data_IF_353273028824
#
_entry.id   IF_353273028824
#
_cell.length_a   1.000
_cell.length_b   1.000
_cell.length_c   1.000
_cell.angle_alpha   90.00
_cell.angle_beta   90.00
_cell.angle_gamma   90.00
#
_symmetry.space_group_name_H-M   'P 1'
#
loop_
_entity.id
_entity.type
_entity.pdbx_description
1 polymer ?
#
# COMPACT_ATOMS: atom_id res chain seq x y z
N UNK A 1 -6.78 -10.86 20.22
CA UNK A 1 -7.17 -9.62 19.81
C UNK A 1 -5.98 -9.36 18.46
N UNK A 2 -5.86 -8.63 18.10
CA UNK A 2 -5.67 -8.55 16.75
C UNK A 2 -4.45 -7.45 17.46
N UNK A 3 -3.21 -7.20 17.18
CA UNK A 3 -1.79 -6.60 17.90
C UNK A 3 -1.43 -6.04 16.22
N UNK A 4 -1.66 -6.75 15.19
CA UNK A 4 -0.98 -5.78 13.74
C UNK A 4 -1.58 -6.02 12.47
N UNK A 5 -2.23 -4.90 12.15
CA UNK A 5 -3.26 -4.74 10.88
C UNK A 5 -2.80 -4.59 9.70
N UNK A 6 -2.88 -4.82 8.75
CA UNK A 6 -2.33 -5.24 7.74
C UNK A 6 -3.63 -4.15 6.74
N UNK A 7 -3.34 -2.88 6.11
CA UNK A 7 -4.36 -2.05 5.59
C UNK A 7 -3.79 -2.18 4.16
N UNK A 8 -4.21 -2.59 3.24
CA UNK A 8 -4.42 -1.79 2.15
C UNK A 8 -5.18 -1.07 1.48
N UNK A 9 -4.08 -0.18 0.21
CA UNK A 9 -4.95 1.14 0.24
C UNK A 9 -4.33 1.36 -1.23
N UNK A 10 -4.97 2.40 -2.26
CA UNK A 10 -4.87 2.70 -4.02
C UNK A 10 -4.84 3.33 -3.66
N UNK A 11 -5.07 4.21 -2.64
CA UNK A 11 -5.52 6.19 -2.75
C UNK A 11 -6.90 6.22 -3.28
N UNK A 12 -7.39 5.20 -3.79
CA UNK A 12 -9.17 5.68 -4.15
C UNK A 12 -9.86 6.52 -2.48
N UNK A 13 -11.04 7.06 -3.07
CA UNK A 13 -11.82 7.30 -1.92
C UNK A 13 -12.51 6.31 -0.95
N UNK A 14 -12.70 5.20 -1.89
CA UNK A 14 -13.42 3.76 -0.98
C UNK A 14 -12.32 3.59 0.07
N UNK A 15 -10.67 3.17 -0.68
CA UNK A 15 -10.08 2.42 0.55
C UNK A 15 -9.21 4.23 0.78
N UNK A 16 -9.46 4.87 1.11
CA UNK A 16 -8.94 6.10 2.39
C UNK A 16 -10.27 5.82 3.44
N UNK A 17 -11.56 5.38 3.19
CA UNK A 17 -12.64 5.23 4.22
C UNK A 17 -12.26 3.69 5.03
N UNK A 18 -11.83 2.56 4.40
CA UNK A 18 -11.32 1.13 4.44
C UNK A 18 -10.30 1.53 5.67
N UNK A 19 -9.54 2.92 5.20
CA UNK A 19 -7.98 2.87 5.73
C UNK A 19 -8.35 3.24 7.41
N UNK A 20 -8.95 4.93 7.25
CA UNK A 20 -9.95 4.99 8.39
C UNK A 20 -10.16 4.45 9.25
N UNK A 21 -11.50 3.07 8.97
CA UNK A 21 -11.89 2.19 9.70
C UNK A 21 -10.66 1.74 10.51
N UNK A 22 -10.21 0.93 9.20
CA UNK A 22 -9.12 0.19 9.79
C UNK A 22 -8.14 0.62 11.34
N UNK A 23 -7.48 2.26 10.94
CA UNK A 23 -6.67 2.85 11.87
C UNK A 23 -7.59 2.91 13.38
N UNK A 24 -8.43 3.20 13.01
CA UNK A 24 -9.66 3.46 14.29
C UNK A 24 -9.91 1.57 14.99
N UNK A 25 -9.83 0.64 14.33
CA UNK A 25 -10.00 -0.36 14.74
C UNK A 25 -8.95 -0.44 15.77
N UNK A 26 -7.52 -0.27 15.17
CA UNK A 26 -5.97 -0.50 15.72
C UNK A 26 -5.81 0.20 16.87
N UNK A 27 -6.60 1.25 16.91
CA UNK A 27 -6.75 2.17 17.56
C UNK A 27 -7.08 1.19 19.29
N UNK A 28 -8.56 1.11 18.76
CA UNK A 28 -9.61 0.68 19.79
C UNK A 28 -8.84 -0.78 20.30
N UNK A 29 -7.77 -1.95 20.00
CA UNK A 29 -7.51 -2.59 20.06
C UNK A 29 -5.68 -2.30 20.73
N UNK A 30 -5.68 -1.05 20.46
CA UNK A 30 -4.37 -0.96 21.06
C UNK A 30 -3.34 -1.71 20.17
N UNK A 31 -3.55 -1.86 18.70
CA UNK A 31 -2.65 -2.75 17.51
C UNK A 31 -1.66 -1.60 16.38
N UNK A 32 -0.79 -1.88 15.78
CA UNK A 32 0.10 -0.97 15.06
C UNK A 32 -0.51 -1.54 14.00
N UNK A 33 -0.21 -0.68 12.83
CA UNK A 33 -0.79 -0.67 11.22
C UNK A 33 0.34 -0.96 10.38
N UNK A 34 -0.01 -1.62 9.49
CA UNK A 34 1.46 -1.57 8.15
C UNK A 34 -0.16 -1.26 7.23
N UNK A 35 0.15 -0.02 6.43
CA UNK A 35 -0.10 0.25 5.43
C UNK A 35 0.42 -0.30 4.28
N UNK A 36 -0.16 -0.43 3.31
CA UNK A 36 0.20 -1.46 1.53
C UNK A 36 0.07 -0.82 0.58
N UNK A 37 0.71 -0.31 0.02
CA UNK A 37 0.30 0.13 -1.43
C UNK A 37 1.34 -0.85 -2.45
N UNK A 38 0.03 -1.74 -3.16
CA UNK A 38 0.59 -2.50 -3.78
C UNK A 38 0.30 -2.11 -5.58
N UNK A 39 1.64 -1.79 -5.85
CA UNK A 39 1.44 -1.29 -7.43
C UNK A 39 1.56 -2.52 -8.19
N UNK A 40 1.22 -2.59 -9.41
CA UNK A 40 1.29 -3.25 -10.60
C UNK A 40 2.52 -3.27 -11.07
N UNK A 41 3.17 -4.42 -11.77
CA UNK A 41 3.96 -4.68 -11.98
C UNK A 41 3.81 -4.33 -13.96
N UNK A 42 3.86 -3.01 -14.16
CA UNK A 42 3.41 -2.59 -15.52
C UNK A 42 4.12 -2.96 -16.36
N UNK A 43 5.55 -3.34 -16.47
CA UNK A 43 6.54 -3.74 -17.34
C UNK A 43 6.20 -5.39 -17.78
N UNK A 44 6.07 -5.88 -16.69
CA UNK A 44 5.55 -7.32 -17.10
C UNK A 44 4.31 -7.20 -17.24
N UNK A 45 3.19 -6.71 -17.14
CA UNK A 45 1.80 -6.61 -17.86
C UNK A 45 2.25 -6.19 -19.73
N UNK A 46 2.78 -5.25 -19.45
CA UNK A 46 2.99 -4.87 -20.94
C UNK A 46 4.22 -5.25 -21.75
N UNK A 47 4.84 -6.36 -21.67
CA UNK A 47 5.53 -6.69 -22.07
C UNK A 47 5.58 -7.20 -23.54
N UNK A 48 4.47 -7.30 -24.22
CA UNK A 48 4.33 -7.27 -26.07
C UNK A 48 4.41 -5.76 -26.20
N UNK A 49 4.54 -5.13 -25.80
CA UNK A 49 4.63 -3.53 -26.66
C UNK A 49 6.30 -3.00 -26.08
N UNK A 50 7.30 -3.69 -26.23
CA UNK A 50 8.95 -3.84 -25.52
C UNK A 50 9.20 -2.04 -26.17
N UNK A 51 9.34 -1.63 -27.23
CA UNK A 51 9.57 -0.23 -28.01
C UNK A 51 9.04 0.53 -27.13
N UNK A 52 8.04 1.11 -26.94
CA UNK A 52 7.23 2.35 -26.24
C UNK A 52 7.70 2.18 -24.57
N UNK A 53 7.36 0.80 -24.08
CA UNK A 53 8.18 0.89 -22.66
C UNK A 53 8.83 1.37 -21.98
N UNK A 54 10.26 0.49 -23.08
CA UNK A 54 11.66 1.19 -22.51
C UNK A 54 11.92 3.08 -22.81
N UNK A 55 11.13 3.08 -23.64
CA UNK A 55 11.39 4.96 -23.82
C UNK A 55 10.40 5.53 -23.08
N UNK A 56 9.32 5.29 -21.95
CA UNK A 56 8.70 5.36 -21.17
C UNK A 56 8.76 5.08 -19.61
N UNK A 57 9.18 4.10 -19.76
CA UNK A 57 9.03 3.14 -18.23
C UNK A 57 9.63 4.09 -16.88
N UNK A 58 10.64 4.66 -16.99
CA UNK A 58 11.70 5.51 -16.53
C UNK A 58 10.53 7.04 -15.76
N UNK A 59 10.11 7.72 -16.49
CA UNK A 59 9.32 8.76 -16.57
C UNK A 59 7.81 7.55 -15.25
N UNK A 60 7.51 6.90 -16.02
CA UNK A 60 5.97 5.99 -15.42
C UNK A 60 6.49 5.68 -14.51
N UNK A 61 7.50 5.06 -13.78
CA UNK A 61 8.17 4.64 -12.84
C UNK A 61 8.01 5.47 -11.78
N UNK A 62 8.85 6.70 -11.84
CA UNK A 62 8.64 7.94 -11.19
C UNK A 62 7.34 8.19 -10.88
N UNK A 63 6.18 8.69 -11.73
CA UNK A 63 4.81 8.58 -11.28
C UNK A 63 4.37 7.63 -10.35
N UNK A 64 4.36 6.57 -10.68
CA UNK A 64 3.64 5.84 -9.63
C UNK A 64 4.62 5.86 -8.67
N UNK A 65 5.86 5.69 -8.43
CA UNK A 65 6.05 6.09 -7.16
C UNK A 65 5.80 7.18 -6.60
N UNK A 66 5.90 8.30 -7.03
CA UNK A 66 5.09 9.50 -6.26
C UNK A 66 3.86 9.44 -5.29
N UNK A 67 2.66 8.65 -6.98
CA UNK A 67 1.78 8.84 -6.37
C UNK A 67 1.58 7.72 -5.19
N UNK A 68 2.03 6.38 -5.17
CA UNK A 68 2.46 5.77 -3.87
C UNK A 68 3.19 6.22 -2.40
N UNK A 69 3.98 6.93 -2.87
CA UNK A 69 4.30 8.10 -1.59
C UNK A 69 3.26 8.82 -1.23
N UNK A 70 2.68 9.97 -1.76
CA UNK A 70 1.40 10.50 -1.15
C UNK A 70 0.47 9.85 -0.69
N UNK A 71 0.16 8.23 -1.32
CA UNK A 71 -0.99 8.05 -0.47
C UNK A 71 -0.66 7.54 0.76
N UNK A 72 0.68 6.84 0.60
CA UNK A 72 1.04 5.85 2.05
C UNK A 72 1.25 7.47 3.19
N UNK A 73 1.64 8.69 2.18
CA UNK A 73 1.84 9.64 3.26
C UNK A 73 0.48 9.84 4.33
N UNK A 74 -0.42 10.00 3.47
CA UNK A 74 -1.96 10.38 3.75
C UNK A 74 -2.31 9.33 5.05
N UNK A 75 -1.68 8.15 4.71
CA UNK A 75 -1.84 7.16 5.59
C UNK A 75 -1.20 6.72 6.79
N UNK A 76 0.15 7.72 6.62
CA UNK A 76 1.00 7.93 8.12
C UNK A 76 0.22 9.09 8.82
N UNK A 77 -0.50 9.92 7.97
CA UNK A 77 -0.93 11.22 8.83
C UNK A 77 -2.29 10.92 9.61
N UNK A 78 -3.10 10.20 8.97
CA UNK A 78 -4.70 9.54 9.58
C UNK A 78 -4.20 9.05 10.81
N UNK A 79 -3.14 7.67 10.94
CA UNK A 79 -2.13 7.10 11.86
C UNK A 79 -1.81 7.71 12.70
N UNK A 80 -1.00 9.21 12.72
CA UNK A 80 -0.51 10.18 13.35
C UNK A 80 -1.44 10.52 14.40
N UNK A 81 -2.69 11.46 13.80
CA UNK A 81 -4.05 12.24 14.41
C UNK A 81 -4.32 10.99 14.99
N UNK A 82 -4.60 9.79 14.74
CA UNK A 82 -5.37 8.99 15.81
C UNK A 82 -4.49 8.38 16.87
N UNK A 83 -3.22 8.10 16.98
CA UNK A 83 -2.04 8.20 17.79
C UNK A 83 -1.63 6.53 17.56
N UNK A 84 -1.74 5.92 16.51
CA UNK A 84 -1.84 4.76 16.05
C UNK A 84 -0.46 4.47 15.49
N UNK A 85 0.77 3.88 16.11
CA UNK A 85 1.75 3.60 15.04
C UNK A 85 1.73 2.59 13.60
N UNK A 86 2.24 3.79 12.92
CA UNK A 86 2.09 2.78 11.50
C UNK A 86 3.41 2.61 10.45
N UNK A 87 3.61 1.52 10.23
CA UNK A 87 4.30 1.52 8.90
C UNK A 87 3.94 1.86 7.77
N UNK A 88 5.03 1.88 6.63
CA UNK A 88 4.43 1.89 5.25
C UNK A 88 5.00 1.06 4.19
N UNK A 89 4.51 0.19 3.47
CA UNK A 89 5.28 -0.66 2.91
C UNK A 89 4.90 -0.67 1.25
N UNK A 90 5.67 -0.44 0.22
CA UNK A 90 5.54 -0.44 -1.36
C UNK A 90 5.86 -1.25 -2.39
N UNK A 91 5.22 -2.36 -2.55
CA UNK A 91 5.58 -3.55 -3.23
C UNK A 91 5.10 -3.21 -4.67
N UNK A 92 6.19 -3.96 -5.57
CA UNK A 92 5.59 -3.89 -6.88
C UNK A 92 5.21 -5.66 -7.10
N UNK A 93 4.32 -6.14 -7.67
CA UNK A 93 3.83 -6.99 -7.99
C UNK A 93 2.76 -7.56 -9.00
N UNK A 94 3.06 -8.29 -9.94
CA UNK A 94 1.75 -8.55 -11.23
C UNK A 94 0.64 -8.81 -10.31
N UNK A 95 0.40 -9.59 -9.20
CA UNK A 95 -1.08 -10.02 -9.07
C UNK A 95 -0.89 -9.36 -7.45
N UNK A 96 -1.59 -8.38 -6.89
CA UNK A 96 -1.98 -7.81 -6.11
C UNK A 96 -2.60 -8.43 -4.85
N UNK A 97 -3.09 -9.27 -4.57
CA UNK A 97 -3.83 -10.31 -4.10
C UNK A 97 -2.70 -11.26 -3.15
N UNK A 98 -1.67 -11.43 -3.84
CA UNK A 98 -0.28 -12.33 -3.55
C UNK A 98 0.95 -11.09 -2.54
N UNK A 99 0.41 -10.43 -3.17
CA UNK A 99 1.80 -9.40 -2.72
C UNK A 99 0.97 -8.67 -1.21
N UNK A 100 -0.36 -8.69 -0.89
CA UNK A 100 -1.49 -8.70 0.24
C UNK A 100 -0.76 -9.83 1.28
N UNK A 101 -0.85 -10.85 0.61
CA UNK A 101 -0.87 -12.29 1.48
C UNK A 101 0.53 -12.01 1.56
N UNK A 102 1.86 -11.93 0.87
CA UNK A 102 3.13 -12.11 1.50
C UNK A 102 3.33 -11.30 2.13
N UNK A 103 3.26 -10.14 2.18
CA UNK A 103 3.37 -9.16 2.91
C UNK A 103 2.77 -8.87 4.51
N UNK A 104 2.01 -9.74 4.94
CA UNK A 104 0.90 -10.25 5.93
C UNK A 104 1.73 -11.17 6.43
N UNK A 105 2.12 -12.35 6.12
CA UNK A 105 3.13 -13.16 6.67
C UNK A 105 4.41 -12.92 6.70
N UNK A 106 5.41 -11.74 5.82
CA UNK A 106 6.28 -11.33 6.30
C UNK A 106 6.17 -10.27 7.27
N UNK A 107 5.35 -9.33 7.52
CA UNK A 107 5.19 -8.47 8.33
C UNK A 107 4.42 -8.85 9.61
N UNK A 108 4.47 -10.30 9.32
CA UNK A 108 3.50 -10.52 11.00
C UNK A 108 2.20 -10.50 11.30
N UNK A 109 1.70 -9.85 10.17
CA UNK A 109 0.30 -9.28 11.02
C UNK A 109 -0.56 -10.31 10.79
N UNK A 110 -1.73 -9.77 11.74
CA UNK A 110 -2.99 -10.81 12.07
C UNK A 110 -3.99 -10.48 11.86
#
# INVERSE_FOLDING_TARGET
MFKHILIPTDGSKLSEAALRAGIQLAKEQGAQVTALYAMPDYAAMIYGAEALIAYNSAEFDKSAQKEADQVLQTALGIAKTEGVACQTVRVTNISINQAIIKQAQEGNCD
#
